data_IF_891371240694
#
_entry.id   IF_891371240694
#
_cell.length_a   1.000
_cell.length_b   1.000
_cell.length_c   1.000
_cell.angle_alpha   90.00
_cell.angle_beta   90.00
_cell.angle_gamma   90.00
#
_symmetry.space_group_name_H-M   'P 1'
#
loop_
_entity.id
_entity.type
_entity.pdbx_description
1 polymer ?
#
# COMPACT_ATOMS: atom_id res chain seq x y z
N UNK A 2 9.99 -5.83 6.11
CA UNK A 2 9.28 -5.67 4.82
C UNK A 2 9.95 -4.58 3.99
N UNK A 3 10.26 -4.85 2.73
CA UNK A 3 11.22 -4.09 1.92
C UNK A 3 10.80 -4.04 0.44
N UNK A 4 9.68 -3.37 0.16
CA UNK A 4 8.99 -3.34 -1.15
C UNK A 4 8.80 -1.93 -1.71
N UNK A 5 8.62 -1.84 -3.03
CA UNK A 5 8.17 -0.62 -3.73
C UNK A 5 6.65 -0.63 -3.90
N UNK A 6 5.98 0.49 -3.59
CA UNK A 6 4.55 0.72 -3.80
C UNK A 6 4.36 2.09 -4.42
N UNK A 7 3.62 2.13 -5.51
CA UNK A 7 2.96 3.35 -5.98
C UNK A 7 1.75 3.72 -5.12
N UNK A 8 1.91 3.71 -3.80
CA UNK A 8 0.88 4.20 -2.88
C UNK A 8 0.99 5.73 -2.75
N UNK A 9 0.04 6.43 -2.10
CA UNK A 9 0.22 7.84 -1.80
C UNK A 9 1.37 7.99 -0.79
N UNK A 10 2.06 9.14 -0.78
CA UNK A 10 3.37 9.33 -0.13
C UNK A 10 3.46 8.88 1.35
N UNK A 11 2.33 8.85 2.06
CA UNK A 11 2.17 8.19 3.35
C UNK A 11 2.03 6.66 3.24
N UNK A 12 3.02 6.00 2.62
CA UNK A 12 3.03 4.55 2.43
C UNK A 12 3.83 3.79 3.50
N UNK A 13 3.39 2.56 3.76
CA UNK A 13 4.01 1.48 4.52
C UNK A 13 2.98 0.33 4.61
N UNK A 14 3.09 -0.71 3.76
CA UNK A 14 2.15 -1.84 3.83
C UNK A 14 2.36 -2.67 5.10
N UNK A 15 1.33 -2.66 5.94
CA UNK A 15 1.12 -3.57 7.06
C UNK A 15 0.01 -4.58 6.71
N UNK A 16 -0.27 -5.54 7.59
CA UNK A 16 -1.28 -6.57 7.39
C UNK A 16 -1.70 -7.26 8.70
N UNK A 17 -2.97 -7.67 8.79
CA UNK A 17 -3.53 -8.29 9.99
C UNK A 17 -2.97 -9.70 10.25
N UNK A 18 -3.01 -10.16 11.51
CA UNK A 18 -2.45 -11.45 11.95
C UNK A 18 -3.13 -12.65 11.26
N UNK A 19 -4.46 -12.67 11.20
CA UNK A 19 -5.28 -13.82 10.76
C UNK A 19 -6.33 -13.44 9.69
N UNK A 20 -6.79 -12.19 9.71
CA UNK A 20 -7.66 -11.58 8.69
C UNK A 20 -6.88 -11.24 7.40
N UNK A 21 -7.54 -11.28 6.24
CA UNK A 21 -6.85 -11.54 4.97
C UNK A 21 -6.41 -10.34 4.09
N UNK A 22 -6.76 -9.08 4.43
CA UNK A 22 -6.35 -7.88 3.69
C UNK A 22 -5.16 -7.14 4.36
N UNK A 23 -4.38 -6.32 3.62
CA UNK A 23 -3.38 -5.41 4.18
C UNK A 23 -4.06 -4.17 4.78
N UNK A 24 -3.25 -3.31 5.41
CA UNK A 24 -3.59 -1.90 5.67
C UNK A 24 -2.34 -1.02 5.50
N UNK A 25 -2.49 0.14 4.86
CA UNK A 25 -1.36 0.99 4.47
C UNK A 25 -1.16 2.12 5.48
N UNK A 26 -0.17 1.99 6.35
CA UNK A 26 0.12 2.94 7.42
C UNK A 26 0.79 4.20 6.88
N UNK A 27 0.31 5.39 7.26
CA UNK A 27 1.04 6.63 7.03
C UNK A 27 2.00 6.90 8.21
N UNK A 28 3.32 7.02 7.97
CA UNK A 28 4.28 7.38 9.03
C UNK A 28 4.25 8.88 9.37
N UNK A 29 4.03 9.77 8.39
CA UNK A 29 4.19 11.23 8.55
C UNK A 29 2.92 11.98 9.01
N UNK A 30 1.76 11.34 8.91
CA UNK A 30 0.46 11.78 9.45
C UNK A 30 -0.16 10.59 10.18
N UNK A 31 -0.77 10.81 11.35
CA UNK A 31 -1.48 9.75 12.08
C UNK A 31 -2.77 9.36 11.33
N UNK A 32 -2.66 8.41 10.40
CA UNK A 32 -3.70 7.99 9.46
C UNK A 32 -3.34 6.65 8.77
N UNK A 33 -4.28 6.06 8.04
CA UNK A 33 -4.11 4.82 7.28
C UNK A 33 -5.07 4.75 6.07
N UNK A 34 -4.69 3.96 5.05
CA UNK A 34 -5.40 3.76 3.78
C UNK A 34 -5.67 2.27 3.56
N UNK A 35 -6.77 1.90 2.92
CA UNK A 35 -7.35 0.54 3.00
C UNK A 35 -7.29 -0.23 1.66
N UNK A 36 -7.45 0.50 0.56
CA UNK A 36 -7.43 0.09 -0.85
C UNK A 36 -6.78 1.24 -1.65
N UNK A 37 -6.38 1.08 -2.93
CA UNK A 37 -5.67 2.12 -3.69
C UNK A 37 -6.54 3.39 -3.94
N UNK A 38 -6.16 4.58 -3.42
CA UNK A 38 -6.93 5.83 -3.50
C UNK A 38 -6.65 6.66 -4.77
N UNK A 39 -7.30 7.82 -4.93
CA UNK A 39 -7.05 8.73 -6.04
C UNK A 39 -5.64 9.39 -6.03
N UNK A 40 -5.02 9.59 -4.86
CA UNK A 40 -3.65 10.17 -4.72
C UNK A 40 -2.51 9.16 -5.05
N UNK A 41 -2.86 7.92 -5.41
CA UNK A 41 -1.95 6.79 -5.61
C UNK A 41 -1.35 6.78 -7.01
N UNK A 42 -0.34 5.93 -7.22
CA UNK A 42 0.49 5.85 -8.42
C UNK A 42 0.48 4.44 -9.01
N UNK A 43 -0.71 3.95 -9.32
CA UNK A 43 -1.02 2.71 -10.04
C UNK A 43 0.07 2.21 -11.01
N UNK A 44 0.72 3.03 -11.81
CA UNK A 44 1.87 2.63 -12.64
C UNK A 44 2.97 1.94 -11.81
N UNK A 45 3.43 2.60 -10.75
CA UNK A 45 4.37 2.09 -9.73
C UNK A 45 3.72 1.05 -8.81
N UNK A 46 2.40 0.81 -8.90
CA UNK A 46 1.77 -0.35 -8.26
C UNK A 46 1.59 -1.53 -9.18
N UNK A 47 1.59 -1.39 -10.50
CA UNK A 47 1.24 -2.55 -11.33
C UNK A 47 2.35 -3.62 -11.21
N UNK A 48 3.60 -3.13 -11.16
CA UNK A 48 4.83 -3.82 -10.76
C UNK A 48 4.85 -4.37 -9.33
N UNK A 49 3.90 -3.97 -8.48
CA UNK A 49 3.78 -4.35 -7.08
C UNK A 49 2.57 -5.28 -6.81
N UNK A 50 1.36 -4.77 -7.01
CA UNK A 50 0.06 -5.35 -6.70
C UNK A 50 -0.27 -6.65 -7.47
N UNK A 51 0.43 -6.95 -8.56
CA UNK A 51 0.33 -8.21 -9.30
C UNK A 51 1.71 -8.85 -9.52
N UNK A 52 1.77 -10.19 -9.57
CA UNK A 52 3.02 -10.97 -9.70
C UNK A 52 3.28 -11.36 -11.15
N UNK A 53 2.33 -12.05 -11.81
CA UNK A 53 2.26 -12.12 -13.28
C UNK A 53 1.47 -10.90 -13.82
N UNK A 54 1.83 -10.42 -15.01
CA UNK A 54 1.27 -9.18 -15.61
C UNK A 54 0.48 -9.45 -16.88
#
# INVERSE_FOLDING_TARGET
>A
GSMVNTGLPAGWEVRHSNSKNLPYYFNPATRESRWEPPADTDMETLKMYMATYH
#
